data_IF_959888449591
#
_entry.id   IF_959888449591
#
_cell.length_a   1.000
_cell.length_b   1.000
_cell.length_c   1.000
_cell.angle_alpha   90.00
_cell.angle_beta   90.00
_cell.angle_gamma   90.00
#
_symmetry.space_group_name_H-M   'P 1'
#
loop_
_entity.id
_entity.type
_entity.pdbx_description
1 polymer ?
#
# COMPACT_ATOMS: atom_id res chain seq x y z
N UNK A 1 27.32 -9.83 68.98
CA UNK A 1 26.25 -11.17 67.79
C UNK A 1 25.70 -10.75 68.13
N UNK A 2 24.35 -10.30 67.05
CA UNK A 2 24.21 -10.59 65.55
C UNK A 2 23.34 -9.75 65.26
N UNK A 3 23.33 -8.84 64.37
CA UNK A 3 22.07 -8.10 64.20
C UNK A 3 21.92 -9.15 62.47
N UNK A 4 20.42 -9.47 62.32
CA UNK A 4 19.81 -10.30 61.53
C UNK A 4 19.33 -9.04 60.00
N UNK A 5 20.22 -8.95 59.06
CA UNK A 5 19.88 -8.49 58.26
C UNK A 5 18.89 -9.47 57.19
N UNK A 6 17.89 -9.10 57.26
CA UNK A 6 16.70 -9.40 56.65
C UNK A 6 16.39 -8.37 54.77
N UNK A 7 16.78 -9.40 53.97
CA UNK A 7 16.47 -8.54 52.93
C UNK A 7 15.36 -7.77 52.39
N UNK A 8 14.88 -6.79 52.06
CA UNK A 8 14.12 -5.92 52.13
C UNK A 8 12.64 -6.71 51.03
N UNK A 9 11.95 -6.88 51.12
CA UNK A 9 10.94 -7.65 50.36
C UNK A 9 10.02 -6.11 49.34
N UNK A 10 10.37 -6.11 47.73
CA UNK A 10 9.81 -5.54 47.26
C UNK A 10 8.09 -4.98 47.08
N UNK A 11 7.56 -6.23 47.20
CA UNK A 11 6.40 -6.52 46.87
C UNK A 11 5.46 -6.69 48.28
N UNK A 12 5.45 -5.73 49.07
CA UNK A 12 4.68 -5.92 50.53
C UNK A 12 4.85 -3.86 50.76
N UNK A 13 3.79 -3.62 50.30
CA UNK A 13 2.88 -2.29 50.96
C UNK A 13 2.58 -2.49 52.16
N UNK A 14 3.21 -1.82 52.53
CA UNK A 14 2.56 -1.11 54.06
C UNK A 14 1.60 -0.12 54.00
N UNK A 15 0.65 -0.07 53.83
CA UNK A 15 -0.72 0.45 53.94
C UNK A 15 -1.12 0.46 55.43
N UNK A 16 -0.68 1.65 56.13
CA UNK A 16 -0.95 2.02 57.81
C UNK A 16 -2.70 2.32 58.01
N UNK A 17 -2.82 1.89 58.95
CA UNK A 17 -4.40 1.76 59.61
C UNK A 17 -4.98 3.29 60.34
N UNK A 18 -6.37 3.35 60.08
CA UNK A 18 -7.49 4.32 61.04
C UNK A 18 -7.28 5.54 60.66
N UNK A 19 -8.71 6.21 61.33
CA UNK A 19 -9.83 5.85 61.70
C UNK A 19 -10.43 7.12 61.05
N UNK A 20 -12.02 7.23 60.93
CA UNK A 20 -12.91 8.24 60.76
C UNK A 20 -13.34 9.89 61.10
N UNK A 21 -14.22 10.10 61.57
CA UNK A 21 -15.59 9.67 60.80
C UNK A 21 -16.64 11.73 59.84
N UNK A 22 -17.27 10.98 59.60
CA UNK A 22 -18.17 12.23 58.96
C UNK A 22 -18.87 13.06 58.25
N UNK A 23 -19.11 13.29 56.72
CA UNK A 23 -20.10 14.31 56.45
C UNK A 23 -20.80 13.21 55.21
N UNK A 24 -22.51 13.03 55.37
CA UNK A 24 -23.17 12.79 54.16
C UNK A 24 -24.36 13.87 54.00
N UNK A 25 -24.87 13.82 52.95
CA UNK A 25 -26.29 13.31 52.65
C UNK A 25 -26.39 12.56 51.02
N UNK A 26 -27.08 11.90 51.30
CA UNK A 26 -28.11 11.01 50.23
C UNK A 26 -28.02 11.64 48.77
N UNK A 27 -27.83 10.39 48.01
CA UNK A 27 -28.43 10.47 46.66
C UNK A 27 -28.72 8.90 46.79
N UNK A 28 -29.40 8.35 46.69
CA UNK A 28 -29.91 6.64 46.90
C UNK A 28 -29.72 6.42 45.29
N UNK A 29 -29.13 4.93 45.30
CA UNK A 29 -28.82 4.12 44.51
C UNK A 29 -30.23 3.03 44.86
N UNK A 30 -31.50 2.35 44.05
CA UNK A 30 -31.81 1.36 43.59
C UNK A 30 -30.75 0.74 41.90
N UNK A 31 -31.20 -0.53 42.19
CA UNK A 31 -30.40 -1.40 42.62
C UNK A 31 -30.20 -2.65 41.62
N UNK A 32 -28.73 -3.23 41.49
CA UNK A 32 -28.49 -4.06 40.51
C UNK A 32 -29.10 -5.30 40.38
N UNK A 33 -28.73 -5.49 39.19
CA UNK A 33 -29.12 -7.06 38.60
C UNK A 33 -27.94 -7.33 37.99
N UNK A 34 -27.97 -9.53 37.94
CA UNK A 34 -26.39 -9.56 37.65
C UNK A 34 -25.54 -9.77 36.28
N UNK A 35 -24.23 -10.16 36.39
CA UNK A 35 -23.39 -10.04 35.04
C UNK A 35 -23.95 -12.14 35.68
N UNK A 36 -24.73 -12.02 34.47
CA UNK A 36 -24.28 -13.42 33.66
C UNK A 36 -24.24 -14.23 32.20
N UNK A 37 -23.32 -14.52 31.88
CA UNK A 37 -22.53 -14.64 30.77
C UNK A 37 -23.62 -14.98 29.53
N UNK A 38 -23.77 -14.13 28.40
CA UNK A 38 -24.05 -14.72 27.40
C UNK A 38 -23.57 -14.07 26.70
N UNK A 39 -22.96 -15.09 25.56
CA UNK A 39 -21.46 -14.64 23.76
C UNK A 39 -22.40 -14.06 23.27
N UNK A 40 -22.19 -13.60 21.98
CA UNK A 40 -22.84 -12.24 21.31
C UNK A 40 -23.80 -13.52 20.66
N UNK A 41 -25.08 -12.52 20.12
CA UNK A 41 -26.56 -13.12 19.56
C UNK A 41 -25.88 -14.00 17.95
N UNK A 42 -26.05 -15.14 18.12
CA UNK A 42 -26.34 -16.01 16.98
C UNK A 42 -26.83 -14.89 15.53
N UNK A 43 -26.41 -14.85 14.26
CA UNK A 43 -26.55 -14.44 13.26
C UNK A 43 -28.40 -15.30 12.98
N UNK A 44 -29.10 -14.62 12.41
CA UNK A 44 -30.68 -14.90 11.81
C UNK A 44 -30.58 -16.11 10.91
N UNK A 45 -31.22 -17.40 10.74
CA UNK A 45 -30.91 -18.51 10.38
C UNK A 45 -30.61 -18.37 8.85
N UNK A 46 -29.36 -19.24 8.32
CA UNK A 46 -29.56 -19.47 6.85
C UNK A 46 -30.03 -20.91 7.00
N UNK A 47 -31.25 -21.53 6.70
CA UNK A 47 -31.69 -22.79 5.86
C UNK A 47 -30.29 -23.47 4.76
N UNK A 48 -29.81 -24.55 5.05
CA UNK A 48 -29.06 -24.62 4.01
C UNK A 48 -29.79 -25.27 2.51
N UNK A 49 -30.05 -24.32 1.65
CA UNK A 49 -30.18 -24.13 0.45
C UNK A 49 -29.16 -25.41 -0.17
N UNK A 50 -29.45 -26.59 -0.83
CA UNK A 50 -28.43 -27.11 -1.21
C UNK A 50 -28.52 -26.94 -2.68
N UNK A 51 -27.27 -26.78 -3.46
CA UNK A 51 -26.57 -26.83 -4.85
C UNK A 51 -28.18 -27.00 -5.64
N UNK A 52 -28.47 -26.45 -6.79
CA UNK A 52 -29.54 -27.21 -7.54
C UNK A 52 -28.99 -28.49 -8.39
N UNK A 53 -29.30 -29.62 -8.21
CA UNK A 53 -28.81 -31.16 -8.77
C UNK A 53 -29.65 -30.65 -10.23
N UNK A 54 -28.88 -30.59 -11.36
CA UNK A 54 -28.38 -30.54 -12.81
C UNK A 54 -29.86 -32.36 -12.83
N UNK A 55 -30.76 -32.06 -13.66
CA UNK A 55 -31.21 -33.07 -13.85
C UNK A 55 -30.59 -34.25 -15.33
N UNK A 56 -29.90 -35.13 -14.70
CA UNK A 56 -29.49 -35.97 -15.29
C UNK A 56 -30.39 -37.13 -15.45
N UNK A 57 -30.85 -37.39 -16.92
CA UNK A 57 -31.53 -38.81 -17.30
C UNK A 57 -32.02 -38.72 -18.14
N UNK A 58 -32.80 -39.38 -19.65
CA UNK A 58 -31.72 -39.31 -20.53
C UNK A 58 -32.70 -40.58 -20.87
N UNK A 59 -32.10 -41.00 -22.40
CA UNK A 59 -32.33 -41.32 -23.40
C UNK A 59 -32.03 -41.70 -24.60
N UNK A 60 -30.65 -42.67 -24.80
CA UNK A 60 -29.90 -43.41 -26.09
C UNK A 60 -29.80 -42.24 -27.50
N UNK A 61 -28.59 -42.64 -28.24
CA UNK A 61 -28.48 -44.16 -28.91
C UNK A 61 -27.05 -43.45 -29.47
N UNK A 62 -25.96 -44.58 -29.68
CA UNK A 62 -24.63 -44.76 -30.26
C UNK A 62 -25.23 -45.20 -32.06
N UNK A 63 -24.63 -45.34 -33.17
CA UNK A 63 -22.75 -45.37 -32.84
C UNK A 63 -21.98 -44.32 -34.11
N UNK A 64 -20.87 -43.79 -33.64
CA UNK A 64 -19.76 -44.38 -34.92
C UNK A 64 -18.46 -43.43 -34.87
N UNK A 65 -17.67 -44.63 -34.76
CA UNK A 65 -16.13 -44.45 -34.85
C UNK A 65 -15.50 -44.64 -35.79
N UNK A 66 -14.30 -44.02 -36.11
CA UNK A 66 -12.33 -44.43 -36.28
C UNK A 66 -11.59 -43.27 -36.05
N UNK A 67 -11.27 -43.64 -34.75
CA UNK A 67 -9.72 -44.01 -34.92
C UNK A 67 -8.09 -43.28 -35.32
N UNK A 68 -8.09 -42.28 -33.95
CA UNK A 68 -6.25 -42.47 -34.11
C UNK A 68 -5.89 -40.83 -34.44
N UNK A 69 -4.62 -40.92 -34.13
CA UNK A 69 -3.58 -40.97 -33.00
C UNK A 69 -3.34 -39.62 -32.29
N UNK A 70 -2.27 -40.10 -30.85
CA UNK A 70 -1.29 -39.70 -30.34
C UNK A 70 -0.85 -38.02 -29.93
N UNK A 71 -0.71 -37.70 -29.05
CA UNK A 71 0.10 -36.82 -28.77
C UNK A 71 1.32 -37.10 -28.42
N UNK A 72 2.25 -36.10 -28.63
CA UNK A 72 3.25 -36.59 -28.23
C UNK A 72 3.68 -35.70 -27.10
N UNK A 73 4.19 -36.58 -25.91
CA UNK A 73 4.85 -35.86 -24.60
C UNK A 73 6.10 -35.79 -25.37
N UNK A 74 6.30 -34.46 -24.38
CA UNK A 74 7.72 -33.99 -23.97
C UNK A 74 8.55 -33.69 -24.72
N UNK A 75 8.97 -32.63 -25.64
CA UNK A 75 10.91 -32.04 -25.38
C UNK A 75 10.91 -31.47 -24.70
N UNK A 76 12.27 -31.39 -23.99
CA UNK A 76 12.66 -30.37 -22.84
C UNK A 76 13.69 -29.21 -23.63
N UNK A 77 13.73 -28.19 -23.06
CA UNK A 77 15.03 -27.32 -23.35
C UNK A 77 15.79 -26.76 -23.96
N UNK A 78 15.43 -26.10 -24.46
CA UNK A 78 16.67 -25.12 -25.52
C UNK A 78 15.54 -23.76 -24.89
N UNK A 79 16.17 -23.16 -24.18
CA UNK A 79 16.59 -21.66 -23.89
C UNK A 79 17.90 -21.11 -24.07
N UNK A 80 18.38 -20.86 -25.51
CA UNK A 80 19.50 -20.45 -26.26
C UNK A 80 19.61 -20.23 -27.43
N UNK A 81 19.63 -18.88 -27.72
CA UNK A 81 20.04 -17.84 -28.55
C UNK A 81 20.66 -18.88 -29.74
N UNK A 82 19.64 -19.21 -30.84
CA UNK A 82 20.29 -19.85 -32.11
C UNK A 82 20.69 -18.88 -32.94
N UNK A 83 22.10 -18.94 -33.28
CA UNK A 83 22.66 -18.12 -34.52
C UNK A 83 21.72 -18.02 -35.77
N UNK A 84 21.19 -17.13 -36.31
CA UNK A 84 20.38 -17.48 -37.28
C UNK A 84 21.37 -17.13 -38.71
N UNK A 85 22.17 -17.88 -39.51
CA UNK A 85 22.38 -17.81 -40.51
C UNK A 85 22.34 -16.85 -41.47
N UNK A 86 22.87 -15.94 -42.13
CA UNK A 86 22.86 -14.81 -42.94
C UNK A 86 21.36 -14.63 -44.36
N UNK A 87 20.01 -14.76 -43.44
CA UNK A 87 19.76 -14.58 -44.62
C UNK A 87 19.23 -13.16 -44.73
N UNK A 88 19.27 -12.47 -46.43
CA UNK A 88 19.33 -11.02 -47.18
C UNK A 88 18.19 -10.75 -46.44
N UNK A 89 18.06 -9.07 -45.65
CA UNK A 89 17.82 -8.27 -45.26
C UNK A 89 16.88 -7.59 -46.04
N UNK A 90 15.81 -7.53 -46.10
CA UNK A 90 14.44 -6.35 -46.95
C UNK A 90 14.21 -5.56 -46.71
N UNK A 91 14.38 -4.60 -47.68
CA UNK A 91 14.84 -3.07 -47.68
C UNK A 91 13.76 -2.49 -46.94
N UNK A 92 12.85 -2.55 -46.24
CA UNK A 92 12.19 -2.83 -45.06
C UNK A 92 12.91 -2.62 -43.67
N UNK A 93 13.68 -3.90 -43.77
CA UNK A 93 14.34 -4.55 -42.19
C UNK A 93 16.19 -3.60 -42.45
N UNK A 94 16.57 -3.02 -43.58
CA UNK A 94 17.38 -2.27 -43.78
C UNK A 94 17.28 -0.45 -42.79
N UNK A 95 16.28 -0.45 -43.16
CA UNK A 95 15.66 0.96 -42.50
C UNK A 95 15.57 1.29 -41.14
N UNK A 96 14.51 -0.13 -40.50
CA UNK A 96 14.45 -0.32 -39.32
C UNK A 96 16.11 -0.19 -38.65
N UNK A 97 17.21 -1.11 -39.41
CA UNK A 97 18.22 -1.45 -38.74
C UNK A 97 19.35 0.00 -39.01
N UNK A 98 18.98 0.67 -40.08
CA UNK A 98 19.70 2.34 -39.71
C UNK A 98 19.36 2.80 -38.10
N UNK A 99 17.29 3.25 -38.09
CA UNK A 99 16.92 3.46 -37.15
C UNK A 99 17.52 3.33 -35.73
N UNK A 100 17.86 1.61 -35.39
CA UNK A 100 17.86 1.13 -34.38
C UNK A 100 19.45 2.00 -34.14
N UNK A 101 20.67 1.62 -35.43
CA UNK A 101 21.94 1.99 -35.32
C UNK A 101 21.95 3.80 -34.51
N UNK A 102 21.12 4.82 -35.03
CA UNK A 102 20.94 5.86 -34.97
C UNK A 102 20.75 5.68 -33.09
N UNK A 103 19.55 5.14 -32.77
CA UNK A 103 19.34 5.28 -31.65
C UNK A 103 20.51 4.65 -30.23
N UNK A 104 21.12 3.54 -30.79
CA UNK A 104 22.60 3.53 -30.27
C UNK A 104 23.80 3.85 -30.15
N UNK A 105 24.26 4.78 -31.00
CA UNK A 105 24.56 5.78 -31.25
C UNK A 105 24.39 7.35 -30.40
N UNK A 106 22.63 7.78 -30.47
CA UNK A 106 22.19 8.77 -29.65
C UNK A 106 22.11 8.47 -27.97
N UNK A 107 22.12 7.01 -27.56
CA UNK A 107 22.26 6.89 -26.54
C UNK A 107 23.56 6.58 -25.59
N UNK A 108 24.92 6.49 -26.58
CA UNK A 108 26.36 6.65 -26.34
C UNK A 108 26.71 7.74 -26.12
N UNK A 109 25.96 9.25 -26.98
CA UNK A 109 26.88 9.94 -26.73
C UNK A 109 26.31 10.90 -25.36
N UNK A 110 25.20 10.52 -25.21
CA UNK A 110 24.03 10.88 -23.81
C UNK A 110 24.91 10.33 -22.53
N UNK A 111 25.40 9.19 -22.49
CA UNK A 111 25.74 8.12 -21.61
C UNK A 111 27.43 9.03 -21.30
N UNK A 112 28.10 9.41 -22.56
CA UNK A 112 29.63 10.03 -22.65
C UNK A 112 29.35 11.10 -21.53
N UNK A 113 28.53 12.03 -21.87
CA UNK A 113 28.02 13.40 -21.66
C UNK A 113 27.67 13.24 -20.14
N UNK A 114 26.83 12.30 -19.75
CA UNK A 114 26.44 12.28 -18.28
C UNK A 114 27.81 11.38 -17.15
N UNK A 115 28.79 10.90 -18.11
CA UNK A 115 30.14 10.46 -17.29
C UNK A 115 31.06 12.08 -17.20
N UNK A 116 31.25 12.43 -17.96
CA UNK A 116 32.53 13.70 -17.91
C UNK A 116 31.19 14.71 -17.02
N UNK A 117 30.06 15.04 -17.37
CA UNK A 117 29.22 16.10 -16.29
C UNK A 117 29.57 15.40 -14.33
N UNK A 118 30.10 13.95 -14.33
CA UNK A 118 29.84 13.48 -13.50
C UNK A 118 31.30 13.64 -12.59
N UNK A 119 32.37 13.94 -13.42
CA UNK A 119 33.82 13.76 -13.37
C UNK A 119 34.46 15.11 -13.05
N UNK A 120 33.70 16.41 -13.75
CA UNK A 120 33.62 17.59 -13.00
C UNK A 120 33.46 18.30 -11.97
N UNK A 121 32.54 17.46 -11.14
CA UNK A 121 32.29 17.50 -9.57
C UNK A 121 33.01 16.33 -8.84
N UNK A 122 34.42 16.02 -9.21
CA UNK A 122 35.02 15.29 -8.21
C UNK A 122 36.42 15.56 -8.36
N UNK A 123 36.99 16.22 -8.82
CA UNK A 123 38.34 16.71 -8.85
C UNK A 123 38.77 17.92 -7.81
N UNK A 124 38.20 18.01 -6.62
CA UNK A 124 38.69 18.14 -5.35
C UNK A 124 39.00 17.40 -4.20
N UNK A 125 39.32 16.50 -4.13
CA UNK A 125 39.94 15.66 -3.52
C UNK A 125 40.89 14.71 -3.68
N UNK A 126 42.18 14.90 -3.02
CA UNK A 126 43.92 14.96 -3.18
C UNK A 126 43.74 13.51 -3.38
N UNK A 127 45.23 12.73 -3.75
CA UNK A 127 45.29 11.27 -3.53
C UNK A 127 45.22 10.92 -2.31
N UNK A 128 44.31 9.70 -1.85
CA UNK A 128 44.37 9.11 -0.85
C UNK A 128 45.44 7.98 -0.97
N UNK A 129 46.70 8.26 0.00
CA UNK A 129 47.88 7.44 -0.35
C UNK A 129 47.05 5.96 0.60
N UNK A 130 47.45 4.89 -0.14
CA UNK A 130 46.65 3.32 0.12
C UNK A 130 47.83 2.55 1.00
N UNK A 131 48.47 3.29 1.64
CA UNK A 131 49.37 2.20 2.90
C UNK A 131 48.80 2.66 3.96
N UNK A 132 47.99 3.81 4.27
CA UNK A 132 47.60 4.29 5.56
C UNK A 132 46.80 3.23 6.34
N UNK A 133 46.98 2.08 7.38
CA UNK A 133 46.54 1.07 7.79
C UNK A 133 45.18 1.86 9.00
N UNK A 134 43.66 1.73 7.83
CA UNK A 134 42.78 2.59 8.34
C UNK A 134 42.26 1.03 9.53
N UNK A 135 42.89 1.88 10.67
CA UNK A 135 42.33 1.24 11.98
C UNK A 135 40.73 1.20 12.15
N UNK A 136 40.14 0.01 12.35
CA UNK A 136 38.61 -0.05 11.87
C UNK A 136 38.34 -0.24 13.16
N UNK A 137 37.34 0.77 13.60
CA UNK A 137 36.87 0.93 15.08
C UNK A 137 36.07 -0.51 15.22
N UNK A 138 36.36 -1.09 16.15
CA UNK A 138 36.08 -2.28 17.15
C UNK A 138 34.79 -2.49 16.47
N UNK A 139 34.24 -3.32 15.95
CA UNK A 139 33.06 -3.55 16.12
C UNK A 139 32.33 -4.11 17.11
N UNK A 140 31.82 -2.74 17.39
CA UNK A 140 30.69 -3.05 18.78
C UNK A 140 29.55 -4.27 18.10
N UNK A 141 29.80 -5.34 19.29
CA UNK A 141 29.16 -6.73 19.48
C UNK A 141 27.48 -5.85 18.82
N UNK A 142 27.09 -6.69 17.89
CA UNK A 142 25.31 -6.36 17.05
C UNK A 142 24.56 -7.37 18.01
N UNK A 143 24.75 -6.77 18.90
CA UNK A 143 23.21 -7.77 20.27
C UNK A 143 22.03 -6.64 20.32
N UNK A 144 21.24 -7.15 19.20
CA UNK A 144 20.09 -6.07 18.85
C UNK A 144 19.70 -6.59 17.80
N UNK A 145 19.27 -8.15 17.34
CA UNK A 145 18.35 -7.97 15.79
C UNK A 145 17.47 -6.76 15.23
N UNK A 146 17.32 -7.17 13.90
CA UNK A 146 16.46 -6.24 13.36
C UNK A 146 14.68 -6.21 14.10
N UNK A 147 14.43 -6.44 15.14
CA UNK A 147 13.34 -6.48 15.50
C UNK A 147 12.80 -4.84 16.00
N UNK A 148 14.45 -4.21 17.12
CA UNK A 148 14.64 -3.44 17.36
C UNK A 148 14.17 -1.85 16.73
N UNK A 149 14.06 -1.85 15.74
CA UNK A 149 13.74 -0.79 14.74
C UNK A 149 12.61 -0.28 14.59
N UNK A 150 11.69 -1.48 14.44
CA UNK A 150 10.43 -1.47 14.03
C UNK A 150 9.64 -1.07 15.04
N UNK A 151 9.73 -1.49 16.52
CA UNK A 151 8.62 -0.86 17.50
C UNK A 151 9.62 0.38 18.21
N UNK A 152 10.11 1.20 17.19
CA UNK A 152 10.81 2.28 17.67
C UNK A 152 9.57 3.48 17.42
N UNK A 153 8.77 3.82 18.69
CA UNK A 153 7.41 4.99 18.55
C UNK A 153 8.00 6.25 16.77
N UNK A 154 7.13 5.57 16.09
CA UNK A 154 7.41 6.57 15.15
C UNK A 154 6.98 7.80 16.00
N UNK A 155 8.49 9.39 15.62
CA UNK A 155 8.02 10.28 15.99
C UNK A 155 6.23 10.97 15.90
N UNK A 156 5.78 11.49 16.47
CA UNK A 156 4.69 12.12 16.77
C UNK A 156 4.41 12.91 15.13
N UNK A 157 3.62 12.17 14.47
CA UNK A 157 3.17 12.77 13.00
C UNK A 157 2.61 13.82 12.98
N UNK A 158 3.01 14.74 12.01
CA UNK A 158 2.02 15.92 12.33
C UNK A 158 0.21 15.91 12.02
N UNK A 159 -0.74 16.41 12.23
CA UNK A 159 -1.62 16.36 12.78
C UNK A 159 -2.06 17.24 11.34
N UNK A 160 -3.00 16.25 10.10
CA UNK A 160 -3.01 16.66 8.97
C UNK A 160 -5.03 16.24 8.93
N UNK A 161 -5.62 17.59 8.66
CA UNK A 161 -7.18 17.32 8.19
C UNK A 161 -7.31 16.13 7.04
N UNK A 162 -8.30 15.10 7.18
CA UNK A 162 -8.43 14.34 6.93
C UNK A 162 -10.13 13.75 5.83
N UNK A 163 -10.71 13.32 5.04
CA UNK A 163 -11.63 12.93 4.74
C UNK A 163 -12.23 11.68 5.73
N UNK A 164 -13.53 12.18 5.94
CA UNK A 164 -13.92 11.29 6.96
C UNK A 164 -13.86 9.57 6.22
N UNK A 165 -13.32 9.04 6.66
CA UNK A 165 -13.48 7.65 6.36
C UNK A 165 -15.03 6.32 6.35
N UNK A 166 -15.91 7.15 7.56
CA UNK A 166 -17.14 6.75 7.77
C UNK A 166 -17.82 7.28 6.72
N UNK A 167 -17.55 8.13 6.25
CA UNK A 167 -18.49 8.47 4.62
C UNK A 167 -17.83 8.57 3.40
N UNK A 168 -16.89 7.64 3.29
CA UNK A 168 -16.46 7.22 2.42
C UNK A 168 -17.09 6.72 1.21
N UNK A 169 -18.05 5.95 0.93
CA UNK A 169 -19.13 5.42 0.29
C UNK A 169 -19.78 6.93 -0.27
N UNK A 170 -20.05 7.89 0.33
CA UNK A 170 -20.98 9.11 0.62
C UNK A 170 -20.17 9.74 -0.30
N UNK A 171 -18.78 10.08 -0.25
CA UNK A 171 -17.42 10.67 -1.34
C UNK A 171 -17.36 10.01 -2.71
N UNK A 172 -17.18 8.78 -2.36
CA UNK A 172 -17.15 7.73 -3.72
C UNK A 172 -18.60 7.78 -4.89
N UNK A 173 -19.82 8.11 -4.32
CA UNK A 173 -21.20 8.44 -4.71
C UNK A 173 -20.98 9.61 -5.64
N UNK A 174 -21.05 10.55 -4.45
CA UNK A 174 -21.26 11.88 -5.12
C UNK A 174 -19.58 12.60 -6.08
N UNK A 175 -18.33 11.99 -5.87
CA UNK A 175 -17.66 12.55 -6.58
C UNK A 175 -18.25 11.49 -8.03
N UNK A 176 -18.37 10.78 -8.59
CA UNK A 176 -18.45 9.96 -9.43
C UNK A 176 -19.59 10.62 -10.08
N UNK A 177 -20.82 11.17 -9.52
CA UNK A 177 -22.45 11.52 -10.39
C UNK A 177 -21.49 12.96 -10.96
N UNK A 178 -20.45 13.93 -9.70
CA UNK A 178 -20.16 15.48 -10.56
C UNK A 178 -18.96 14.74 -11.80
N UNK A 179 -17.86 13.64 -11.82
CA UNK A 179 -17.51 13.47 -12.79
C UNK A 179 -18.02 12.98 -14.08
N UNK A 180 -19.25 11.97 -13.86
CA UNK A 180 -20.17 12.13 -15.03
C UNK A 180 -20.96 12.99 -15.46
N UNK A 181 -21.76 13.91 -14.87
CA UNK A 181 -22.06 15.25 -15.08
C UNK A 181 -21.64 15.97 -16.02
N UNK A 182 -20.20 15.96 -15.60
CA UNK A 182 -19.34 16.91 -16.04
C UNK A 182 -18.63 16.35 -17.97
N UNK A 183 -19.32 15.29 -17.46
CA UNK A 183 -18.52 14.70 -19.01
C UNK A 183 -17.80 14.19 -19.21
N UNK A 184 -16.52 14.12 -18.31
CA UNK A 184 -15.22 13.21 -18.25
C UNK A 184 -15.15 11.94 -18.91
N UNK A 185 -14.10 11.63 -19.38
CA UNK A 185 -13.69 10.38 -20.15
C UNK A 185 -13.20 9.01 -19.09
N UNK A 186 -14.08 8.38 -19.43
CA UNK A 186 -14.58 6.95 -18.19
C UNK A 186 -13.25 6.70 -17.68
N UNK A 187 -12.28 6.60 -19.05
CA UNK A 187 -10.61 5.83 -18.31
C UNK A 187 -10.42 6.64 -17.09
N UNK A 188 -10.48 8.46 -17.45
CA UNK A 188 -9.80 9.38 -16.80
C UNK A 188 -11.03 9.28 -15.22
N UNK A 189 -11.86 9.40 -15.21
CA UNK A 189 -12.74 9.22 -13.98
C UNK A 189 -12.41 8.46 -12.93
N UNK A 190 -12.35 6.73 -13.18
CA UNK A 190 -11.90 5.83 -12.11
C UNK A 190 -10.39 6.08 -11.58
N UNK A 191 -9.56 6.75 -12.54
CA UNK A 191 -8.44 7.11 -11.58
C UNK A 191 -8.42 8.58 -10.89
N UNK A 192 -9.27 9.56 -11.42
CA UNK A 192 -9.75 10.54 -10.61
C UNK A 192 -10.06 10.24 -9.06
N UNK A 193 -11.23 9.17 -9.39
CA UNK A 193 -12.35 9.44 -8.11
C UNK A 193 -11.33 7.90 -6.88
N UNK A 194 -10.42 7.19 -7.91
CA UNK A 194 -9.50 6.54 -6.92
C UNK A 194 -8.69 6.85 -6.11
N UNK A 195 -7.45 7.61 -6.73
CA UNK A 195 -6.81 8.94 -6.11
C UNK A 195 -6.85 9.50 -5.69
N UNK A 196 -8.33 10.34 -5.99
CA UNK A 196 -8.46 11.67 -4.69
C UNK A 196 -9.13 11.20 -3.61
N UNK A 197 -9.74 9.62 -3.14
CA UNK A 197 -10.04 9.00 -2.09
C UNK A 197 -8.91 8.58 -1.33
N UNK A 198 -8.03 7.96 -2.06
CA UNK A 198 -6.94 7.57 -1.30
C UNK A 198 -5.56 8.67 -0.80
N UNK A 199 -5.98 9.82 -1.43
CA UNK A 199 -5.17 11.05 -1.14
C UNK A 199 -5.58 11.40 0.42
N UNK A 200 -7.18 11.76 0.07
CA UNK A 200 -7.76 12.71 0.72
C UNK A 200 -8.12 11.81 2.81
N UNK A 201 -7.96 10.53 2.03
CA UNK A 201 -8.12 9.42 3.57
C UNK A 201 -6.85 9.22 4.15
N UNK A 202 -5.55 8.94 3.35
CA UNK A 202 -4.73 8.48 4.25
C UNK A 202 -3.29 9.42 4.31
N UNK A 203 -3.25 10.78 3.31
CA UNK A 203 -2.49 11.51 3.20
C UNK A 203 -2.90 12.99 3.84
N UNK A 204 -3.98 13.85 2.96
CA UNK A 204 -4.82 14.58 3.98
C UNK A 204 -5.68 15.40 2.77
N UNK A 205 -6.37 16.16 2.80
CA UNK A 205 -7.06 16.88 2.22
C UNK A 205 -6.33 17.93 1.66
N UNK A 206 -5.56 18.74 1.61
CA UNK A 206 -4.26 19.85 1.09
C UNK A 206 -3.12 18.46 0.01
N UNK A 207 -3.36 17.79 0.26
CA UNK A 207 -3.33 16.32 -1.32
C UNK A 207 -4.12 15.76 -2.38
N UNK A 208 -5.18 16.24 -2.07
CA UNK A 208 -6.38 15.44 -2.45
C UNK A 208 -6.67 16.85 -3.44
N UNK A 209 -6.44 18.22 -2.63
CA UNK A 209 -6.48 19.11 -3.72
C UNK A 209 -5.79 19.35 -4.81
N UNK A 210 -4.39 19.75 -4.04
CA UNK A 210 -3.01 19.36 -5.10
C UNK A 210 -3.24 18.31 -6.35
N UNK A 211 -4.01 17.27 -6.12
CA UNK A 211 -3.73 16.09 -7.13
C UNK A 211 -4.95 16.76 -7.89
N UNK A 212 -6.47 17.35 -7.87
CA UNK A 212 -6.91 17.56 -8.12
C UNK A 212 -6.56 19.14 -9.22
N UNK A 213 -6.15 19.84 -8.69
CA UNK A 213 -4.91 21.14 -9.51
C UNK A 213 -4.01 20.12 -10.31
N UNK A 214 -3.54 18.99 -10.14
CA UNK A 214 -2.58 18.72 -11.58
C UNK A 214 -3.52 18.31 -12.84
N UNK A 215 -4.79 17.62 -12.36
CA UNK A 215 -5.45 17.52 -13.00
C UNK A 215 -6.48 18.55 -13.88
N UNK A 216 -6.40 19.64 -13.53
CA UNK A 216 -7.34 20.45 -13.71
C UNK A 216 -6.19 21.18 -14.97
N UNK A 217 -4.76 20.81 -14.73
CA UNK A 217 -3.81 21.79 -15.51
C UNK A 217 -3.52 20.66 -16.77
N UNK A 218 -3.16 19.43 -16.51
CA UNK A 218 -3.70 18.45 -17.11
C UNK A 218 -4.69 18.82 -18.58
N UNK A 219 -5.58 19.24 -18.13
CA UNK A 219 -6.90 19.31 -19.28
C UNK A 219 -8.12 18.30 -18.70
N UNK A 220 -7.38 17.30 -18.16
CA UNK A 220 -8.68 16.00 -17.46
C UNK A 220 -9.72 16.46 -16.86
N UNK A 221 -9.83 17.80 -16.19
CA UNK A 221 -11.62 18.02 -15.87
C UNK A 221 -11.54 19.99 -15.39
N UNK A 222 -12.74 20.01 -15.95
CA UNK A 222 -13.05 21.62 -16.67
C UNK A 222 -12.47 22.30 -14.76
N UNK A 223 -12.52 23.75 -14.77
CA UNK A 223 -12.68 24.07 -14.07
C UNK A 223 -14.27 24.13 -12.87
N UNK A 224 -15.01 23.87 -13.50
CA UNK A 224 -16.07 23.79 -12.39
C UNK A 224 -16.64 22.31 -11.96
N UNK A 225 -15.75 21.35 -12.48
CA UNK A 225 -15.78 20.15 -11.89
C UNK A 225 -15.13 20.00 -10.86
N UNK A 226 -13.46 20.66 -11.02
CA UNK A 226 -13.01 21.25 -9.82
C UNK A 226 -13.43 22.25 -8.54
N UNK A 227 -14.42 22.99 -8.81
CA UNK A 227 -15.14 23.93 -7.80
C UNK A 227 -15.90 22.86 -6.95
N UNK A 228 -16.62 22.10 -7.57
CA UNK A 228 -17.20 21.00 -6.87
C UNK A 228 -17.24 20.41 -6.20
N UNK A 229 -15.80 19.73 -6.35
CA UNK A 229 -15.28 18.51 -5.90
C UNK A 229 -14.64 18.75 -5.20
N UNK A 230 -13.74 20.00 -4.70
CA UNK A 230 -13.53 21.24 -3.69
C UNK A 230 -14.42 21.10 -2.70
N UNK A 231 -15.73 21.85 -3.31
CA UNK A 231 -17.22 21.30 -2.33
C UNK A 231 -17.39 20.62 -1.52
N UNK A 232 -17.23 19.22 -2.47
CA UNK A 232 -17.39 17.82 -1.50
C UNK A 232 -16.60 17.49 -0.96
N UNK A 233 -15.10 17.79 -0.93
CA UNK A 233 -14.11 17.24 -0.26
C UNK A 233 -14.33 18.13 1.13
N UNK A 234 -14.60 19.63 1.01
CA UNK A 234 -14.59 20.53 2.23
C UNK A 234 -15.66 19.93 3.48
N UNK A 235 -16.87 19.69 2.66
CA UNK A 235 -18.16 19.30 3.52
C UNK A 235 -17.74 17.46 4.29
N UNK A 236 -16.98 17.13 3.26
CA UNK A 236 -16.69 15.27 3.95
C UNK A 236 -15.54 15.63 4.84
N UNK A 237 -14.87 16.75 5.33
CA UNK A 237 -13.58 16.44 5.96
C UNK A 237 -14.22 16.79 7.16
N UNK A 238 -13.28 15.46 7.85
CA UNK A 238 -13.24 15.43 9.41
C UNK A 238 -12.52 16.92 9.85
N UNK A 239 -13.18 17.86 11.58
CA UNK A 239 -12.53 18.97 11.75
C UNK A 239 -11.44 18.67 12.72
N UNK A 240 -9.74 18.15 12.58
CA UNK A 240 -8.79 17.71 13.42
C UNK A 240 -7.87 18.47 13.42
#
# INVERSE_FOLDING_TARGET
MGAKDEPSNPFKNPRKSANEPRNSPRGGRKGGRPRGQSGPPAPPGKKPTAPPIAPSGGMKTTPSKPSAPAAPARAGKSVGLRKKSQVASTDAQKKTDERARELIEATRLKATETQLAKDEVKTKKEPSNPFKKQTKPSGQQRRGGRQGKRNRPQGPTKRIKKLDQGKSMEFKYDLRRILEEEGVEDEHRSNVLSQTMAKGQRQGVDEAKSFLDDKLKAGVITESCYARIEKLIDSLTTRR
#
